data_IF_369085832769
#
_entry.id   IF_369085832769
#
_cell.length_a   1.000
_cell.length_b   1.000
_cell.length_c   1.000
_cell.angle_alpha   90.00
_cell.angle_beta   90.00
_cell.angle_gamma   90.00
#
_symmetry.space_group_name_H-M   'P 1'
#
loop_
_entity.id
_entity.type
_entity.pdbx_description
1 polymer ?
#
# COMPACT_ATOMS: atom_id res chain seq x y z
N UNK A 1 -25.19 21.01 -4.50
CA UNK A 1 -25.85 19.84 -4.55
C UNK A 1 -24.56 18.71 -5.12
N UNK A 2 -25.23 17.86 -4.53
CA UNK A 2 -24.91 16.49 -4.73
C UNK A 2 -23.18 15.90 -4.29
N UNK A 3 -23.10 16.23 -2.54
CA UNK A 3 -22.38 15.63 -2.20
C UNK A 3 -22.95 14.28 -1.79
N UNK A 4 -22.40 13.35 -2.62
CA UNK A 4 -22.97 11.91 -2.43
C UNK A 4 -21.78 11.11 -1.66
N UNK A 5 -21.94 11.16 -0.37
CA UNK A 5 -21.34 10.79 0.80
C UNK A 5 -20.60 9.10 -0.06
N UNK A 6 -19.38 9.14 0.50
CA UNK A 6 -18.46 7.87 -0.68
C UNK A 6 -19.26 6.62 0.18
N UNK A 7 -19.58 6.82 1.44
CA UNK A 7 -20.75 5.84 1.89
C UNK A 7 -21.54 5.01 1.07
N UNK A 8 -22.25 6.16 0.07
CA UNK A 8 -24.03 5.94 -0.11
C UNK A 8 -23.51 5.09 -1.76
N UNK A 9 -22.79 5.11 -1.89
CA UNK A 9 -22.09 4.36 -3.60
C UNK A 9 -21.02 2.72 -3.24
N UNK A 10 -20.68 3.00 -1.91
CA UNK A 10 -19.41 1.87 -1.74
C UNK A 10 -20.24 0.43 -2.02
N UNK A 11 -19.75 -0.43 -2.52
CA UNK A 11 -20.55 -1.59 -2.76
C UNK A 11 -20.18 -2.72 -1.38
N UNK A 12 -21.69 -3.72 -0.57
CA UNK A 12 -21.23 -3.82 0.17
C UNK A 12 -20.31 -5.14 0.30
N UNK A 13 -19.30 -5.11 1.21
CA UNK A 13 -17.83 -5.65 1.23
C UNK A 13 -17.40 -6.02 2.71
N UNK A 14 -17.27 -7.05 3.25
CA UNK A 14 -16.18 -7.65 4.81
C UNK A 14 -14.99 -7.41 4.44
N UNK A 15 -14.21 -7.09 3.19
CA UNK A 15 -13.22 -7.04 3.13
C UNK A 15 -12.57 -5.67 1.72
N UNK A 16 -11.87 -4.48 1.91
CA UNK A 16 -11.30 -3.83 0.77
C UNK A 16 -10.06 -3.92 0.73
N UNK A 17 -9.39 -4.25 -0.25
CA UNK A 17 -7.92 -4.60 -0.24
C UNK A 17 -7.40 -3.54 -1.44
N UNK A 18 -6.45 -2.28 -1.04
CA UNK A 18 -6.09 -1.23 -1.86
C UNK A 18 -4.43 -2.01 -2.31
N UNK A 19 -4.46 -2.40 -3.36
CA UNK A 19 -3.06 -2.56 -3.84
C UNK A 19 -2.06 -1.42 -4.49
N UNK A 20 -1.85 -0.59 -3.41
CA UNK A 20 -0.53 0.33 -3.79
C UNK A 20 -1.05 2.04 -4.91
N UNK A 21 -0.64 2.74 -4.69
CA UNK A 21 -0.63 4.41 -5.66
C UNK A 21 -1.67 4.49 -4.66
N UNK A 22 -1.14 4.78 -2.82
CA UNK A 22 -2.08 5.05 -1.85
C UNK A 22 -2.08 6.86 -2.33
N UNK A 23 -0.34 7.02 -2.57
CA UNK A 23 -0.68 8.50 -2.32
C UNK A 23 0.11 8.65 -4.63
N UNK A 24 -0.45 9.73 -4.98
CA UNK A 24 -0.06 10.64 -6.63
C UNK A 24 1.26 10.96 -6.37
N UNK A 25 1.97 11.38 -5.17
CA UNK A 25 3.05 12.32 -5.15
C UNK A 25 3.78 12.43 -3.61
N UNK A 26 3.19 11.64 -2.74
CA UNK A 26 4.01 11.17 -1.99
C UNK A 26 3.75 12.17 -0.85
N UNK A 27 2.77 13.10 -0.73
CA UNK A 27 3.22 13.96 -0.32
C UNK A 27 1.88 13.75 1.12
N UNK A 28 2.08 14.38 2.22
CA UNK A 28 1.35 13.94 3.36
C UNK A 28 0.12 14.55 3.72
N UNK A 29 -0.35 15.66 2.46
CA UNK A 29 -1.53 15.97 1.91
C UNK A 29 -2.83 14.40 1.66
N UNK A 30 -1.68 13.89 0.67
CA UNK A 30 -2.52 12.59 0.42
C UNK A 30 -2.55 11.37 0.89
N UNK A 31 -1.61 11.16 2.16
CA UNK A 31 -1.79 10.54 3.06
C UNK A 31 -2.84 10.62 3.84
N UNK A 32 -3.41 12.07 4.55
CA UNK A 32 -4.13 12.78 4.79
C UNK A 32 -5.88 12.56 4.29
N UNK A 33 -5.74 12.78 2.99
CA UNK A 33 -6.94 12.79 2.21
C UNK A 33 -7.76 11.07 1.85
N UNK A 34 -6.27 10.13 2.00
CA UNK A 34 -6.35 9.11 1.48
C UNK A 34 -6.78 7.88 2.87
N UNK A 35 -5.87 8.45 4.30
CA UNK A 35 -6.89 7.87 5.55
C UNK A 35 -8.26 8.62 5.74
N UNK A 36 -8.69 9.59 5.21
CA UNK A 36 -9.92 10.51 5.74
C UNK A 36 -10.93 9.51 4.61
N UNK A 37 -10.38 9.39 3.36
CA UNK A 37 -11.70 8.20 2.52
C UNK A 37 -11.90 7.06 2.92
N UNK A 38 -10.71 6.61 3.69
CA UNK A 38 -10.95 5.33 4.16
C UNK A 38 -11.76 5.15 5.40
N UNK A 39 -11.66 6.27 6.55
CA UNK A 39 -12.36 6.06 7.27
C UNK A 39 -13.88 6.20 7.22
N UNK A 40 -13.96 6.75 6.09
CA UNK A 40 -15.62 7.12 6.13
C UNK A 40 -16.45 5.66 4.89
N UNK A 41 -15.58 4.61 5.07
CA UNK A 41 -15.87 3.49 4.52
C UNK A 41 -16.42 2.36 5.26
N UNK A 42 -17.60 2.39 4.71
CA UNK A 42 -18.55 1.12 6.28
C UNK A 42 -17.75 0.02 6.11
N UNK A 43 -16.63 -0.23 5.27
CA UNK A 43 -16.27 -1.72 5.32
C UNK A 43 -15.41 -2.24 6.25
N UNK A 44 -15.37 -3.13 6.88
CA UNK A 44 -15.12 -3.93 8.36
C UNK A 44 -13.40 -4.01 8.53
N UNK A 45 -13.04 -4.65 7.13
CA UNK A 45 -11.46 -4.77 7.40
C UNK A 45 -11.03 -4.12 6.06
N UNK A 46 -9.65 -3.49 6.04
CA UNK A 46 -8.86 -2.78 5.35
C UNK A 46 -8.09 -2.95 4.92
N UNK A 47 -7.38 -3.90 3.95
CA UNK A 47 -5.93 -4.15 3.52
C UNK A 47 -5.35 -3.02 2.89
N UNK A 48 -4.49 -2.54 3.00
CA UNK A 48 -3.62 -1.80 2.22
C UNK A 48 -1.70 -1.95 2.08
N UNK A 49 -1.62 -2.37 0.85
CA UNK A 49 -0.20 -2.88 0.92
C UNK A 49 0.58 -0.90 -0.23
N UNK A 50 1.56 -0.82 0.22
CA UNK A 50 2.16 0.66 -1.00
C UNK A 50 2.61 0.20 -1.93
N UNK A 51 2.38 1.18 -3.23
CA UNK A 51 2.70 0.69 -4.51
C UNK A 51 3.64 1.66 -4.96
N UNK A 52 4.09 1.62 -6.61
CA UNK A 52 5.30 2.01 -6.89
C UNK A 52 5.37 3.15 -6.53
N UNK A 53 4.35 4.65 -6.32
CA UNK A 53 4.03 5.54 -6.37
C UNK A 53 4.36 6.44 -5.08
N UNK A 54 4.72 5.11 -4.10
CA UNK A 54 4.45 5.52 -2.50
C UNK A 54 5.46 5.34 -2.31
N UNK A 55 6.63 6.58 -2.44
CA UNK A 55 7.93 6.46 -2.14
C UNK A 55 8.15 6.87 -0.43
N UNK A 56 7.03 7.71 0.04
CA UNK A 56 6.67 7.88 1.71
C UNK A 56 6.94 6.75 2.51
N UNK A 57 6.60 5.30 1.71
CA UNK A 57 6.00 4.18 2.71
C UNK A 57 7.75 3.54 2.38
N UNK A 58 8.87 3.91 1.48
CA UNK A 58 10.11 3.45 1.76
C UNK A 58 11.36 4.06 2.31
N UNK A 59 11.05 4.95 2.88
CA UNK A 59 12.06 6.07 3.94
C UNK A 59 13.65 5.66 3.89
N UNK A 60 13.64 4.02 4.18
CA UNK A 60 15.26 3.61 4.49
C UNK A 60 15.51 3.17 3.20
N UNK A 61 15.19 2.89 2.52
CA UNK A 61 15.61 2.95 0.92
C UNK A 61 15.34 3.77 0.07
N UNK A 62 15.41 4.80 0.04
CA UNK A 62 15.11 6.29 -1.03
C UNK A 62 16.40 6.18 -1.71
N UNK A 63 16.74 6.57 -3.26
CA UNK A 63 17.53 7.23 -3.68
C UNK A 63 17.91 8.87 -3.27
N UNK A 64 18.44 9.37 -3.55
CA UNK A 64 19.09 10.82 -3.37
C UNK A 64 18.37 11.85 -4.33
N UNK A 65 17.73 11.24 -5.04
CA UNK A 65 16.35 12.19 -6.25
C UNK A 65 15.74 12.18 -5.17
N UNK A 66 14.77 10.89 -4.68
CA UNK A 66 13.70 10.38 -3.62
C UNK A 66 13.56 10.90 -2.07
N UNK A 67 14.84 11.25 -2.06
CA UNK A 67 15.01 11.86 -0.39
C UNK A 67 14.48 13.60 -0.93
N UNK A 68 15.35 14.20 -1.76
CA UNK A 68 15.00 15.30 -2.22
C UNK A 68 13.75 15.50 -2.30
N UNK A 69 12.80 14.50 -3.14
CA UNK A 69 11.22 14.86 -2.97
C UNK A 69 10.74 14.75 -2.10
N UNK A 70 11.13 13.47 -0.98
CA UNK A 70 10.63 13.69 0.63
C UNK A 70 10.76 14.85 1.46
N UNK A 71 11.82 15.55 1.13
CA UNK A 71 12.63 16.98 1.80
C UNK A 71 11.33 18.24 1.33
N UNK A 72 10.87 17.77 -0.48
CA UNK A 72 10.16 19.07 -0.58
C UNK A 72 8.73 19.00 -0.01
N UNK A 73 8.27 17.44 -0.13
CA UNK A 73 6.67 16.87 0.65
C UNK A 73 6.59 17.16 2.00
N UNK A 74 7.35 17.41 3.07
CA UNK A 74 7.61 17.54 4.66
C UNK A 74 7.28 16.26 5.24
N UNK A 75 7.23 15.30 4.43
CA UNK A 75 6.96 13.77 4.87
C UNK A 75 7.88 13.72 6.13
N UNK A 76 9.43 13.64 6.51
CA UNK A 76 9.91 13.61 7.74
C UNK A 76 9.77 14.82 8.59
N UNK A 77 9.35 15.92 8.21
CA UNK A 77 8.80 16.85 9.12
C UNK A 77 7.45 16.43 9.58
N UNK A 78 6.98 15.87 8.92
CA UNK A 78 5.57 15.22 9.62
C UNK A 78 5.38 14.84 10.49
N UNK A 79 6.55 12.95 10.13
CA UNK A 79 6.36 12.46 10.95
C UNK A 79 6.88 12.71 12.48
N UNK A 80 8.01 13.21 12.61
CA UNK A 80 8.78 14.34 14.05
C UNK A 80 7.68 14.80 14.61
N UNK A 81 6.86 15.91 14.03
CA UNK A 81 6.09 16.75 14.64
C UNK A 81 5.18 15.85 15.32
N UNK A 82 4.50 14.47 14.61
CA UNK A 82 3.24 13.40 15.15
C UNK A 82 4.15 12.36 16.11
N UNK A 83 5.72 12.06 16.00
CA UNK A 83 6.31 11.37 16.78
C UNK A 83 5.83 9.90 16.00
N UNK A 84 5.80 9.82 15.36
CA UNK A 84 5.61 9.13 13.79
C UNK A 84 7.11 8.41 13.59
N UNK A 85 7.36 7.01 13.66
CA UNK A 85 8.37 6.49 13.18
C UNK A 85 8.66 5.91 11.52
N UNK A 86 7.26 5.38 11.10
CA UNK A 86 6.63 5.32 9.56
C UNK A 86 5.20 5.98 9.12
N UNK A 87 5.36 6.49 8.16
CA UNK A 87 4.03 6.51 7.51
C UNK A 87 2.86 5.89 7.67
N UNK A 88 3.10 4.59 7.56
CA UNK A 88 1.59 3.72 8.00
C UNK A 88 1.11 3.93 9.27
N UNK A 89 1.71 4.35 10.28
CA UNK A 89 1.09 4.54 11.37
C UNK A 89 0.29 5.72 11.88
N UNK A 90 -0.27 6.47 10.84
CA UNK A 90 -0.94 7.47 10.30
C UNK A 90 -1.87 6.96 9.93
N UNK A 91 -1.96 5.60 9.29
CA UNK A 91 -3.27 5.49 8.93
C UNK A 91 -3.61 4.14 9.51
N UNK A 92 -5.07 4.92 10.22
CA UNK A 92 -5.73 4.29 11.71
C UNK A 92 -7.01 3.36 10.50
N UNK A 93 -7.41 2.05 11.09
CA UNK A 93 -8.35 1.46 10.95
C UNK A 93 -8.03 1.10 9.63
N UNK A 94 -6.18 0.51 9.29
CA UNK A 94 -6.22 -0.31 8.38
C UNK A 94 -5.43 -1.64 8.77
N UNK A 95 -5.00 -2.74 7.97
CA UNK A 95 -4.32 -3.78 8.06
C UNK A 95 -3.49 -3.22 6.68
N UNK A 96 -2.04 -2.18 7.36
CA UNK A 96 -1.14 -2.57 6.36
C UNK A 96 0.15 -3.44 6.46
N UNK A 97 0.29 -3.59 5.19
CA UNK A 97 0.86 -4.87 4.55
C UNK A 97 2.35 -4.40 3.85
N UNK A 98 3.34 -4.96 4.15
CA UNK A 98 5.12 -4.78 4.16
C UNK A 98 5.78 -6.27 3.76
N UNK A 99 5.63 -7.19 2.64
CA UNK A 99 6.30 -8.39 2.59
C UNK A 99 5.97 -8.78 4.73
N UNK A 100 4.18 -9.02 4.68
CA UNK A 100 3.50 -10.06 6.01
C UNK A 100 2.45 -9.92 5.76
N UNK A 101 2.05 -11.24 6.50
CA UNK A 101 0.62 -11.37 6.27
C UNK A 101 -0.40 -10.90 7.13
N UNK A 102 -1.65 -11.35 7.39
CA UNK A 102 -2.92 -11.14 8.06
C UNK A 102 -3.47 -12.30 7.83
N UNK A 103 -4.26 -13.16 8.80
CA UNK A 103 -5.48 -13.63 8.97
C UNK A 103 -6.88 -13.35 9.11
N UNK A 104 -7.97 -13.26 8.19
CA UNK A 104 -8.77 -12.62 8.56
C UNK A 104 -10.23 -13.28 8.59
N UNK A 105 -11.04 -13.54 9.31
CA UNK A 105 -11.78 -14.53 8.88
C UNK A 105 -11.57 -16.15 8.53
N UNK A 106 -10.53 -16.53 9.04
CA UNK A 106 -10.08 -17.81 8.16
C UNK A 106 -9.55 -17.95 7.01
N UNK A 107 -9.02 -16.82 6.08
CA UNK A 107 -8.47 -16.51 5.02
C UNK A 107 -7.08 -15.87 5.33
N UNK A 108 -5.97 -15.70 4.75
CA UNK A 108 -4.64 -16.05 4.70
C UNK A 108 -4.11 -14.79 3.69
N UNK A 109 -4.09 -13.44 4.12
CA UNK A 109 -3.37 -12.54 3.41
C UNK A 109 -2.08 -12.54 3.11
N UNK A 110 -1.50 -12.15 2.30
CA UNK A 110 0.09 -11.56 2.19
C UNK A 110 -0.26 -10.59 1.31
N UNK A 111 0.86 -9.41 1.30
CA UNK A 111 1.26 -8.17 0.85
C UNK A 111 2.67 -8.27 0.62
N UNK A 112 3.27 -7.82 -0.39
CA UNK A 112 4.14 -7.31 -1.03
C UNK A 112 4.44 -6.26 -2.18
N UNK A 113 5.09 -4.82 -1.66
CA UNK A 113 4.89 -3.76 -2.64
C UNK A 113 6.00 -3.96 -4.02
N UNK A 114 7.04 -5.06 -4.31
CA UNK A 114 8.25 -4.95 -5.20
C UNK A 114 7.49 -4.85 -6.32
N UNK A 115 8.42 -3.97 -7.36
CA UNK A 115 8.05 -3.73 -8.46
C UNK A 115 9.37 -4.21 -9.20
N UNK A 116 9.35 -4.27 -10.45
CA UNK A 116 10.82 -4.63 -11.19
C UNK A 116 10.49 -3.66 -12.67
N UNK A 117 9.43 -2.87 -13.05
CA UNK A 117 9.24 -2.28 -14.45
C UNK A 117 9.76 -0.37 -14.11
N UNK A 118 9.84 0.22 -13.16
CA UNK A 118 10.98 1.62 -13.19
C UNK A 118 12.06 1.74 -11.71
N UNK A 119 12.88 2.10 -12.32
CA UNK A 119 13.77 2.16 -11.17
C UNK A 119 13.45 3.39 -10.45
N UNK A 120 13.01 4.08 -10.28
CA UNK A 120 12.73 5.28 -9.63
C UNK A 120 11.34 5.29 -8.67
N UNK A 121 10.70 4.21 -9.28
CA UNK A 121 9.96 3.17 -7.90
C UNK A 121 10.26 2.79 -7.03
N UNK A 122 9.25 3.25 -5.38
CA UNK A 122 9.26 3.55 -4.38
C UNK A 122 9.99 2.13 -3.57
N UNK A 123 9.56 1.22 -4.43
CA UNK A 123 9.90 -0.42 -4.06
C UNK A 123 10.59 -1.01 -5.44
N UNK A 124 11.08 -0.19 -5.88
CA UNK A 124 11.93 -1.30 -7.10
C UNK A 124 12.98 -2.23 -6.58
N UNK A 125 12.82 -2.86 -7.11
CA UNK A 125 13.94 -4.01 -7.49
C UNK A 125 13.87 -5.08 -8.64
N UNK A 126 15.55 -4.87 -8.79
CA UNK A 126 15.58 -5.73 -10.64
C UNK A 126 15.10 -6.89 -10.53
N UNK A 127 14.46 -7.03 -11.91
CA UNK A 127 14.22 -8.38 -12.38
C UNK A 127 14.68 -9.72 -11.56
N UNK A 128 16.08 -9.83 -11.72
CA UNK A 128 16.68 -10.98 -11.45
C UNK A 128 16.91 -11.06 -9.66
N UNK A 129 16.97 -10.04 -9.27
CA UNK A 129 16.42 -10.11 -7.52
C UNK A 129 15.23 -10.14 -6.83
N UNK A 130 14.02 -9.33 -7.52
CA UNK A 130 12.30 -9.44 -7.21
C UNK A 130 12.54 -11.39 -6.67
N UNK A 131 12.64 -11.83 -7.40
CA UNK A 131 12.78 -13.76 -7.31
C UNK A 131 12.98 -14.12 -5.83
N UNK A 132 13.78 -12.89 -5.52
CA UNK A 132 14.82 -13.76 -3.93
C UNK A 132 13.82 -12.74 -2.96
N UNK A 133 12.67 -11.75 -3.17
CA UNK A 133 11.46 -11.34 -2.31
C UNK A 133 10.31 -12.26 -2.35
N UNK A 134 9.93 -12.66 -3.37
CA UNK A 134 8.95 -13.73 -3.33
C UNK A 134 9.41 -15.61 -2.74
N UNK A 135 10.64 -15.37 -2.77
CA UNK A 135 10.85 -16.46 -1.49
C UNK A 135 10.46 -16.61 -0.38
N UNK A 136 10.33 -15.47 0.25
CA UNK A 136 10.02 -14.74 1.22
C UNK A 136 8.21 -15.16 1.52
N UNK A 137 7.81 -15.32 0.74
CA UNK A 137 6.13 -15.22 0.51
C UNK A 137 6.30 -16.90 1.10
N UNK A 138 5.14 -17.05 2.29
CA UNK A 138 4.81 -18.24 2.88
C UNK A 138 4.31 -19.28 2.30
N UNK A 139 4.14 -20.11 2.23
CA UNK A 139 3.26 -21.81 1.68
C UNK A 139 2.40 -21.39 2.06
N UNK A 140 0.86 -21.94 1.78
CA UNK A 140 -0.32 -21.64 2.18
C UNK A 140 -1.26 -20.40 2.67
N UNK A 141 -0.67 -19.61 1.85
CA UNK A 141 -1.80 -18.34 1.75
C UNK A 141 -2.82 -18.47 0.92
N UNK A 142 -3.71 -18.24 1.16
CA UNK A 142 -5.23 -18.28 0.39
C UNK A 142 -5.57 -16.04 -0.72
N UNK A 143 -5.10 -15.71 -0.49
CA UNK A 143 -4.61 -14.36 -1.22
C UNK A 143 -3.58 -13.74 -0.95
N UNK A 144 -2.75 -13.45 -2.70
CA UNK A 144 -1.47 -12.86 -2.41
C UNK A 144 -2.14 -11.13 -3.00
N UNK A 145 -1.07 -10.26 -2.45
CA UNK A 145 -1.54 -9.03 -2.74
C UNK A 145 -0.34 -8.20 -2.84
N UNK A 146 -0.31 -7.45 -3.95
CA UNK A 146 0.41 -7.09 -5.00
C UNK A 146 0.44 -5.77 -6.09
N UNK A 147 1.37 -4.92 -5.74
CA UNK A 147 0.84 -3.76 -6.76
C UNK A 147 1.23 -3.56 -8.05
N UNK A 148 1.86 -4.83 -9.02
CA UNK A 148 2.02 -4.82 -9.87
C UNK A 148 1.50 -6.07 -10.41
N UNK A 149 0.78 -6.44 -11.10
CA UNK A 149 0.28 -7.79 -11.52
C UNK A 149 1.58 -8.73 -12.40
N UNK A 150 1.24 -9.84 -12.00
CA UNK A 150 2.44 -10.81 -12.90
C UNK A 150 2.64 -10.65 -14.14
N UNK A 151 3.93 -10.70 -14.63
CA UNK A 151 4.15 -10.74 -16.33
C UNK A 151 2.99 -11.19 -17.14
N UNK A 152 2.67 -10.71 -17.91
CA UNK A 152 1.46 -11.42 -18.80
C UNK A 152 -0.23 -11.23 -18.33
N UNK A 153 -0.41 -10.40 -17.12
CA UNK A 153 -1.79 -10.53 -16.34
C UNK A 153 -1.64 -9.00 -16.39
N UNK A 154 -2.96 -8.64 -16.72
CA UNK A 154 -2.92 -6.96 -16.78
C UNK A 154 -3.41 -6.59 -15.39
N UNK A 155 -4.20 -7.44 -14.52
CA UNK A 155 -5.03 -7.23 -13.27
C UNK A 155 -5.35 -8.55 -12.73
N UNK A 156 -4.89 -8.86 -11.44
CA UNK A 156 -5.39 -10.16 -11.00
C UNK A 156 -5.72 -9.99 -9.38
N UNK A 157 -7.40 -10.58 -9.57
CA UNK A 157 -7.96 -10.84 -8.08
C UNK A 157 -7.59 -12.64 -7.96
N UNK A 158 -6.70 -13.09 -7.23
CA UNK A 158 -7.34 -14.61 -7.02
C UNK A 158 -7.82 -14.88 -5.87
N UNK A 159 -8.92 -15.49 -5.92
CA UNK A 159 -9.66 -15.84 -5.28
C UNK A 159 -9.49 -17.43 -5.33
N UNK A 160 -8.80 -18.31 -3.94
CA UNK A 160 -9.15 -19.60 -4.23
C UNK A 160 -10.26 -19.69 -3.07
N UNK A 161 -11.05 -20.91 -3.89
CA UNK A 161 -11.92 -21.44 -3.03
C UNK A 161 -11.71 -22.34 -2.39
#
# INVERSE_FOLDING_TARGET
>A
DHTTKLSDSCPLADVLIIAGNISRYSKWTDIVRFEKCLNDLPIKYKIVIPGSSDICFNLENLTNEQIKQCERDNIKKELTIRGLKHVSQYLKNVIYLQDMGVEIAGVKFYGSPWVSTNKNAAFFCPRNEIIKKWNYIPRGIDVLITCQPPLGIYALIISFK
#
